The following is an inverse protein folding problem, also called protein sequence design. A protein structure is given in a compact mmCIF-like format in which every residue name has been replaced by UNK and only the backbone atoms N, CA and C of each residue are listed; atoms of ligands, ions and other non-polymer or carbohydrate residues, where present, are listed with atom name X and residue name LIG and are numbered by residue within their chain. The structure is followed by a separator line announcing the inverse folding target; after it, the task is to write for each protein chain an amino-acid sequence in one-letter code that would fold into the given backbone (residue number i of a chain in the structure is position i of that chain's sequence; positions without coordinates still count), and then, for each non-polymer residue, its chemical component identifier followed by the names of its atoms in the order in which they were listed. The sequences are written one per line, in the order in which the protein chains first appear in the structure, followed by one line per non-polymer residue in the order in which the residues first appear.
data_IF_590557790714
#
_entry.id   IF_590557790714
#
_cell.length_a   1.000
_cell.length_b   1.000
_cell.length_c   1.000
_cell.angle_alpha   90.00
_cell.angle_beta   90.00
_cell.angle_gamma   90.00
#
_symmetry.space_group_name_H-M   'P 1'
#
loop_
_entity.id
_entity.type
_entity.pdbx_description
1 polymer ?
#
# COMPACT_ATOMS: atom_id res chain seq x y z
N UNK A 1 -13.20 8.86 14.13
CA UNK A 1 -12.15 8.63 13.16
C UNK A 1 -10.90 8.14 13.94
N UNK A 2 -10.83 8.36 15.29
CA UNK A 2 -9.57 7.65 15.83
C UNK A 2 -9.78 6.02 15.41
N UNK A 3 -11.32 5.85 16.02
CA UNK A 3 -11.42 4.15 15.61
C UNK A 3 -10.89 3.47 13.66
N UNK A 4 -11.96 3.97 13.31
CA UNK A 4 -11.26 3.97 11.77
C UNK A 4 -10.17 3.66 11.41
N UNK A 5 -9.27 4.99 12.06
CA UNK A 5 -7.74 4.32 11.67
C UNK A 5 -7.21 3.61 12.40
N UNK A 6 -7.60 3.02 14.04
CA UNK A 6 -6.96 2.08 14.27
C UNK A 6 -7.28 0.71 13.85
N UNK A 7 -8.88 0.36 13.12
CA UNK A 7 -9.04 -0.85 12.22
C UNK A 7 -8.38 -0.71 10.83
N UNK A 8 -8.26 0.41 10.11
CA UNK A 8 -7.17 0.66 9.52
C UNK A 8 -5.68 0.22 9.25
N UNK A 9 -5.40 0.34 11.11
CA UNK A 9 -3.58 0.76 10.71
C UNK A 9 -3.57 -1.40 11.58
N UNK A 10 -4.45 -1.86 11.80
CA UNK A 10 -4.45 -3.36 12.12
C UNK A 10 -4.57 -3.96 10.85
N UNK A 11 -5.35 -3.71 9.87
CA UNK A 11 -5.36 -4.09 8.50
C UNK A 11 -3.79 -3.85 7.86
N UNK A 12 -3.64 -2.35 7.88
CA UNK A 12 -2.48 -2.44 7.70
C UNK A 12 -1.16 -3.33 7.60
N UNK A 13 -0.80 -3.39 9.43
CA UNK A 13 -0.15 -4.22 9.80
C UNK A 13 -0.21 -5.61 8.74
N UNK A 14 -1.32 -6.44 8.91
CA UNK A 14 -0.87 -7.33 7.76
C UNK A 14 -0.49 -7.00 6.36
N UNK A 15 -1.09 -5.71 5.72
CA UNK A 15 -1.05 -5.45 4.21
C UNK A 15 0.91 -5.22 4.18
N UNK A 16 0.96 -4.56 4.91
CA UNK A 16 2.88 -4.12 5.52
C UNK A 16 3.61 -5.39 5.30
N UNK A 17 2.97 -6.68 6.21
CA UNK A 17 3.77 -7.73 6.01
C UNK A 17 3.95 -8.36 5.15
N UNK A 18 2.72 -8.32 3.82
CA UNK A 18 2.70 -9.01 2.68
C UNK A 18 3.36 -8.32 1.63
N UNK A 19 3.74 -7.19 1.75
CA UNK A 19 4.20 -6.21 1.02
C UNK A 19 6.09 -6.44 1.32
N UNK A 20 6.24 -6.32 2.33
CA UNK A 20 7.67 -6.67 2.53
C UNK A 20 7.79 -7.83 2.36
N UNK A 21 7.37 -9.21 2.48
CA UNK A 21 7.70 -10.64 1.99
C UNK A 21 7.84 -10.54 0.21
N UNK A 22 6.62 -10.15 -0.28
CA UNK A 22 7.09 -9.72 -1.46
C UNK A 22 8.13 -9.09 -1.96
N UNK A 23 7.92 -7.79 -1.55
CA UNK A 23 9.30 -6.92 -1.91
C UNK A 23 10.75 -7.58 -1.57
N UNK A 24 11.04 -8.26 -0.52
CA UNK A 24 11.84 -8.72 -0.58
C UNK A 24 12.43 -9.79 -0.78
N UNK A 25 11.38 -10.82 -1.54
CA UNK A 25 11.15 -11.75 -2.33
C UNK A 25 12.26 -11.22 -3.96
N UNK A 26 11.67 -10.25 -4.15
CA UNK A 26 12.05 -9.60 -5.73
C UNK A 26 13.41 -9.22 -5.43
N UNK A 27 14.07 -8.09 -3.95
CA UNK A 27 14.87 -8.44 -4.16
C UNK A 27 15.95 -8.92 -4.51
N UNK A 28 16.52 -10.00 -3.51
CA UNK A 28 16.79 -10.97 -2.98
C UNK A 28 17.17 -12.09 -3.88
N UNK A 29 15.78 -12.89 -4.03
CA UNK A 29 15.68 -13.86 -4.83
C UNK A 29 15.83 -13.88 -6.41
N UNK A 30 14.94 -13.19 -6.64
CA UNK A 30 14.34 -12.52 -8.27
C UNK A 30 16.11 -11.44 -9.05
N UNK A 31 16.38 -10.60 -7.98
CA UNK A 31 16.85 -9.47 -8.61
C UNK A 31 16.32 -8.36 -9.31
N UNK A 32 15.16 -8.01 -9.13
CA UNK A 32 14.68 -7.37 -9.28
C UNK A 32 15.33 -6.00 -8.83
N UNK A 33 15.11 -4.65 -9.46
CA UNK A 33 15.16 -3.11 -8.95
C UNK A 33 14.41 -2.91 -8.22
N UNK A 34 14.33 -1.76 -7.47
CA UNK A 34 13.17 -1.56 -6.18
C UNK A 34 11.87 -1.05 -6.62
N UNK A 35 11.94 -0.29 -7.16
CA UNK A 35 10.92 0.38 -8.27
C UNK A 35 9.73 -1.10 -8.62
N UNK A 36 10.35 -1.90 -9.49
CA UNK A 36 9.45 -3.00 -9.54
C UNK A 36 9.23 -3.80 -8.48
N UNK A 37 10.21 -4.10 -7.38
CA UNK A 37 9.66 -4.90 -6.42
C UNK A 37 8.68 -4.26 -5.63
N UNK A 38 8.85 -2.94 -5.39
CA UNK A 38 7.78 -2.04 -4.31
C UNK A 38 6.52 -2.03 -5.06
N UNK A 39 6.70 -1.57 -6.63
CA UNK A 39 5.52 -2.34 -7.31
C UNK A 39 4.73 -3.58 -6.80
N UNK A 40 5.27 -4.82 -7.36
CA UNK A 40 4.93 -5.66 -7.38
C UNK A 40 4.03 -6.18 -5.74
N UNK A 41 4.91 -5.53 -4.52
CA UNK A 41 4.82 -5.83 -3.24
C UNK A 41 3.56 -5.21 -2.74
N UNK A 42 3.47 -4.01 -3.70
CA UNK A 42 2.44 -3.29 -3.47
C UNK A 42 0.72 -3.66 -4.07
N UNK A 43 0.83 -4.08 -5.71
CA UNK A 43 0.18 -4.87 -5.57
C UNK A 43 -0.36 -6.47 -4.91
N UNK A 44 0.06 -6.84 -4.30
CA UNK A 44 0.22 -8.42 -4.23
C UNK A 44 -0.84 -8.11 -2.78
N UNK A 45 -0.11 -6.95 -1.56
CA UNK A 45 -0.69 -5.96 -0.46
C UNK A 45 -2.02 -5.36 -0.93
N UNK A 46 -1.76 -4.73 -2.12
CA UNK A 46 -3.35 -3.84 -1.88
C UNK A 46 -4.70 -4.49 -2.24
N UNK A 47 -4.69 -5.94 -2.88
CA UNK A 47 -5.35 -6.60 -2.98
C UNK A 47 -6.59 -7.24 -1.74
N UNK A 48 -5.26 -7.51 -1.23
CA UNK A 48 -5.59 -7.90 0.13
C UNK A 48 -6.37 -6.79 1.27
N UNK A 49 -5.80 -5.60 1.24
CA UNK A 49 -6.21 -4.78 2.33
C UNK A 49 -7.99 -3.72 1.85
N UNK A 50 -7.40 -3.79 0.22
CA UNK A 50 -8.43 -3.26 -0.19
C UNK A 50 -9.80 -3.98 0.08
N UNK A 51 -9.62 -5.12 0.33
CA UNK A 51 -11.38 -6.15 0.51
C UNK A 51 -11.27 -5.96 2.22
N UNK A 52 -10.40 -6.63 2.69
CA UNK A 52 -10.30 -6.17 4.13
C UNK A 52 -10.60 -4.76 4.72
N UNK A 53 -10.09 -3.61 4.26
CA UNK A 53 -10.67 -2.68 4.63
C UNK A 53 -11.92 -2.06 4.24
N UNK A 54 -12.89 -2.60 3.53
CA UNK A 54 -14.03 -2.35 3.00
C UNK A 54 -14.88 -3.33 3.58
N UNK A 55 -14.75 -4.39 4.02
CA UNK A 55 -15.52 -5.17 4.93
C UNK A 55 -15.31 -4.67 6.75
N UNK A 56 -13.86 -4.63 6.92
CA UNK A 56 -13.69 -4.65 8.66
C UNK A 56 -13.85 -2.72 8.79
N UNK A 57 -12.92 -1.86 7.93
CA UNK A 57 -13.16 -0.68 8.51
C UNK A 57 -13.70 0.23 8.29
N UNK A 58 -14.01 -0.20 7.02
CA UNK A 58 -15.03 1.51 6.42
C UNK A 58 -16.29 0.72 6.24
N UNK A 59 -16.29 -0.63 6.13
CA UNK A 59 -17.80 -1.76 6.12
C UNK A 59 -18.77 -0.95 5.17
N UNK A 60 -18.01 -0.69 3.88
CA UNK A 60 -18.43 -0.05 2.61
C UNK A 60 -18.32 -0.83 1.27
N UNK A 61 -19.48 -1.15 0.44
CA UNK A 61 -19.17 -1.82 -0.75
C UNK A 61 -18.32 -1.33 -1.28
N UNK A 62 -17.24 -2.60 -1.80
CA UNK A 62 -15.93 -2.50 -2.39
C UNK A 62 -16.49 -1.45 -3.84
N UNK A 63 -16.07 -1.12 -4.76
CA UNK A 63 -16.44 -0.64 -5.97
C UNK A 63 -15.08 -0.82 -6.81
N UNK A 64 -15.42 -2.10 -8.10
CA UNK A 64 -14.08 -1.55 -9.32
C UNK A 64 -13.11 -0.57 -9.71
N UNK A 65 -14.24 1.06 -9.85
CA UNK A 65 -13.61 1.68 -10.40
C UNK A 65 -13.19 2.22 -9.23
N UNK A 66 -13.71 2.68 -7.96
CA UNK A 66 -12.69 3.14 -6.58
C UNK A 66 -11.21 2.12 -6.46
N UNK A 67 -11.39 1.16 -6.68
CA UNK A 67 -10.29 -0.01 -6.37
C UNK A 67 -9.32 0.38 -7.39
N UNK A 68 -9.80 0.66 -8.74
CA UNK A 68 -8.49 0.98 -9.38
C UNK A 68 -7.84 2.41 -9.92
N UNK A 69 -8.92 3.28 -8.97
CA UNK A 69 -8.24 4.95 -8.61
C UNK A 69 -7.54 4.77 -7.71
N UNK A 70 -8.13 3.72 -6.61
CA UNK A 70 -6.70 3.46 -5.34
C UNK A 70 -5.29 2.82 -6.09
N UNK A 71 -5.37 1.90 -6.83
CA UNK A 71 -4.33 1.25 -7.45
C UNK A 71 -3.66 1.88 -8.24
N UNK A 72 -3.91 2.71 -8.76
CA UNK A 72 -2.98 3.81 -10.06
C UNK A 72 -2.88 4.97 -9.49
N UNK A 73 -3.47 5.78 -8.24
CA UNK A 73 -2.57 6.53 -7.40
C UNK A 73 -1.24 5.96 -6.45
N UNK A 74 -2.00 5.11 -5.72
CA UNK A 74 -0.82 4.80 -5.19
C UNK A 74 0.02 3.78 -5.44
N UNK A 75 -0.38 3.13 -6.77
CA UNK A 75 0.74 2.28 -7.42
C UNK A 75 1.91 2.99 -7.83
N UNK A 76 1.41 4.59 -9.08
CA UNK A 76 2.54 5.47 -9.11
C UNK A 76 3.73 5.84 -7.51
N UNK A 77 2.69 6.22 -6.68
CA UNK A 77 3.57 6.33 -5.49
C UNK A 77 4.97 5.27 -5.02
N UNK A 78 4.09 3.82 -5.10
CA UNK A 78 5.09 3.26 -4.81
C UNK A 78 6.19 2.82 -5.87
N UNK A 79 5.94 3.07 -6.96
CA UNK A 79 6.63 3.04 -8.15
C UNK A 79 7.63 4.03 -7.94
N UNK A 80 7.76 5.36 -7.47
CA UNK A 80 8.14 6.67 -7.55
C UNK A 80 9.11 6.39 -6.21
N UNK A 81 8.73 5.55 -5.84
CA UNK A 81 9.32 5.86 -4.41
C UNK A 81 10.70 4.51 -4.19
N UNK A 82 10.45 4.12 -5.30
CA UNK A 82 11.34 2.88 -5.27
C UNK A 82 12.08 3.43 -6.29
N UNK A 83 11.92 4.01 -7.37
CA UNK A 83 13.00 4.47 -8.29
C UNK A 83 13.60 5.72 -7.45
N UNK A 84 13.00 6.80 -6.53
CA UNK A 84 13.85 7.29 -6.08
C UNK A 84 14.86 6.84 -5.57
N UNK A 85 14.58 5.49 -4.85
CA UNK A 85 15.74 5.00 -4.23
C UNK A 85 16.61 4.41 -4.63
N UNK A 86 16.68 3.80 -6.35
CA UNK A 86 17.39 3.37 -7.12
C UNK A 86 18.54 4.56 -7.05
N UNK A 87 17.97 5.61 -7.85
CA UNK A 87 18.19 6.45 -8.29
C UNK A 87 19.55 7.18 -7.14
N UNK A 88 19.02 7.57 -5.70
CA UNK A 88 19.66 7.54 -4.34
C UNK A 88 20.79 6.48 -3.78
N UNK A 89 21.08 5.25 -4.37
CA UNK A 89 21.96 4.50 -4.15
C UNK A 89 21.27 3.97 -2.99
N UNK A 90 19.79 4.04 -2.34
CA UNK A 90 19.57 3.74 -1.02
C UNK A 90 19.21 2.33 -0.59
N UNK A 91 19.24 1.63 0.48
CA UNK A 91 18.79 0.19 0.84
C UNK A 91 17.91 0.08 0.88
N UNK A 92 17.33 -1.30 0.28
CA UNK A 92 16.18 -1.38 0.22
C UNK A 92 14.73 -1.55 1.35
N UNK A 93 15.98 -1.72 2.78
CA UNK A 93 15.30 -1.29 4.36
C UNK A 93 14.41 0.15 4.18
N UNK A 94 15.26 1.02 3.59
CA UNK A 94 14.75 2.91 3.58
C UNK A 94 13.61 2.88 3.03
N UNK A 95 13.80 1.66 1.41
CA UNK A 95 12.65 2.03 0.54
C UNK A 95 11.29 1.30 1.43
N UNK A 96 11.12 0.49 2.00
CA UNK A 96 10.18 0.02 2.81
C UNK A 96 9.77 0.88 3.84
N UNK A 97 10.26 0.95 4.35
CA UNK A 97 10.22 2.00 5.78
C UNK A 97 9.46 3.29 5.33
N UNK A 98 10.11 3.80 4.02
CA UNK A 98 9.51 5.28 3.30
C UNK A 98 8.24 5.42 3.24
N UNK A 99 8.30 3.95 2.01
CA UNK A 99 6.41 3.55 1.90
C UNK A 99 5.78 3.45 2.42
N UNK A 100 6.33 2.05 3.48
CA UNK A 100 4.99 2.01 4.47
C UNK A 100 4.35 3.01 5.54
N UNK A 101 5.34 4.06 5.94
CA UNK A 101 5.11 5.30 6.20
C UNK A 101 4.06 6.05 5.33
N UNK A 102 4.19 6.16 4.19
CA UNK A 102 3.93 7.13 3.30
C UNK A 102 2.37 6.24 2.94
N UNK A 103 2.54 4.97 2.60
CA UNK A 103 1.08 4.08 2.34
C UNK A 103 0.20 4.19 3.66
N UNK A 104 0.69 4.21 5.09
CA UNK A 104 -0.15 4.24 6.10
C UNK A 104 -1.26 5.35 5.97
N UNK A 105 -0.30 6.58 6.24
CA UNK A 105 -0.89 8.57 6.14
C UNK A 105 -2.15 8.43 4.99
N UNK A 106 -1.14 8.28 3.36
CA UNK A 106 -2.36 8.85 2.32
C UNK A 106 -2.95 7.87 1.61
N UNK A 107 -2.75 6.41 2.08
CA UNK A 107 -3.70 5.52 1.82
C UNK A 107 -4.62 5.75 2.92
N UNK A 108 -4.78 5.73 4.27
CA UNK A 108 -5.83 6.07 5.01
C UNK A 108 -7.03 7.16 4.58
N UNK A 109 -5.92 8.03 4.23
CA UNK A 109 -7.17 9.59 3.78
C UNK A 109 -7.26 9.56 2.54
N UNK A 110 -7.06 8.72 1.80
CA UNK A 110 -7.29 8.49 0.19
C UNK A 110 -8.70 7.53 0.16
N UNK A 111 -8.35 6.51 0.96
CA UNK A 111 -9.50 5.68 0.88
C UNK A 111 -10.21 6.00 1.98
N UNK A 112 -10.38 6.56 3.02
CA UNK A 112 -11.56 7.26 3.70
C UNK A 112 -12.57 8.28 2.82
N UNK A 113 -11.88 9.55 2.52
CA UNK A 113 -12.55 10.23 1.68
C UNK A 113 -12.55 10.33 0.22
N UNK A 114 -11.86 9.34 -0.72
CA UNK A 114 -12.23 9.01 -1.98
C UNK A 114 -12.98 7.73 -2.00
N UNK A 115 -11.85 6.77 -1.98
CA UNK A 115 -12.61 4.96 -2.04
C UNK A 115 -14.27 4.24 -1.29
N UNK A 116 -13.91 5.25 -0.24
CA UNK A 116 -14.75 4.37 0.81
C UNK A 116 -15.73 5.88 1.58
N UNK A 117 -16.20 6.63 0.97
CA UNK A 117 -16.26 7.73 1.15
C UNK A 117 -18.16 7.67 1.59
N UNK A 118 -18.83 6.99 1.24
CA UNK A 118 -20.28 6.68 1.95
C UNK A 118 -20.12 6.25 2.59
N UNK A 119 -18.91 6.04 3.96
CA UNK A 119 -18.62 5.43 5.34
C UNK A 119 -18.45 7.02 5.90
N UNK A 120 -19.44 7.64 6.70
CA UNK A 120 -19.57 8.74 6.95
C UNK A 120 -18.38 8.96 8.05
#
# INVERSE_FOLDING_TARGET
MLKLFAKYTSVGVVNTLIHWVVFGTCIYVLSTNQALANLAGFIVAVSFSFFANAMFTFKSKASTTRYFLYIGFMGAVSAAVGWGADMLLLPPLLTLISFSAISLVCGFFYSKFIVFRDVG
#
